data_IF_947523897890
#
_entry.id   IF_947523897890
#
_cell.length_a   1.000
_cell.length_b   1.000
_cell.length_c   1.000
_cell.angle_alpha   90.00
_cell.angle_beta   90.00
_cell.angle_gamma   90.00
#
_symmetry.space_group_name_H-M   'P 1'
#
loop_
_entity.id
_entity.type
_entity.pdbx_description
1 polymer ?
#
# COMPACT_ATOMS: atom_id res chain seq x y z
N UNK A 1 -31.09 35.66 -32.71
CA UNK A 1 -30.92 34.76 -32.04
C UNK A 1 -29.59 34.20 -32.04
N UNK A 2 -28.68 34.32 -30.53
CA UNK A 2 -27.39 33.96 -30.82
C UNK A 2 -27.56 32.19 -30.15
N UNK A 3 -26.74 31.39 -31.45
CA UNK A 3 -26.16 29.99 -31.42
C UNK A 3 -26.24 29.73 -29.41
N UNK A 4 -26.60 29.01 -29.32
CA UNK A 4 -26.01 28.66 -27.63
C UNK A 4 -24.53 28.26 -27.87
N UNK A 5 -23.85 28.85 -27.40
CA UNK A 5 -22.43 28.64 -27.06
C UNK A 5 -22.38 27.04 -26.77
N UNK A 6 -21.42 26.45 -27.51
CA UNK A 6 -21.00 24.87 -27.31
C UNK A 6 -20.91 24.80 -25.59
N UNK A 7 -21.30 23.87 -24.67
CA UNK A 7 -20.86 23.86 -23.79
C UNK A 7 -19.72 23.20 -23.48
N UNK A 8 -18.83 23.74 -22.61
CA UNK A 8 -17.75 23.83 -22.35
C UNK A 8 -17.73 21.66 -21.78
N UNK A 9 -16.93 20.84 -22.25
CA UNK A 9 -16.45 19.91 -22.09
C UNK A 9 -16.91 19.25 -20.40
N UNK A 10 -17.71 18.61 -19.72
CA UNK A 10 -17.54 18.58 -18.36
C UNK A 10 -16.18 17.98 -18.09
N UNK A 11 -15.64 18.87 -17.15
CA UNK A 11 -14.11 18.06 -16.46
C UNK A 11 -14.15 17.21 -15.71
N UNK A 12 -13.91 15.61 -16.58
CA UNK A 12 -13.63 14.76 -15.51
C UNK A 12 -12.81 14.89 -14.43
N UNK A 13 -12.91 14.60 -13.19
CA UNK A 13 -11.83 14.24 -12.13
C UNK A 13 -11.51 13.20 -11.64
N UNK A 14 -10.00 12.64 -11.86
CA UNK A 14 -9.91 11.66 -10.73
C UNK A 14 -9.20 12.41 -9.31
N UNK A 15 -9.45 11.70 -7.99
CA UNK A 15 -9.12 12.55 -6.87
C UNK A 15 -7.58 12.21 -6.68
N UNK A 16 -6.93 10.75 -6.89
CA UNK A 16 -5.71 10.27 -6.84
C UNK A 16 -5.90 8.78 -6.55
N UNK A 17 -4.94 7.95 -6.17
CA UNK A 17 -5.41 6.74 -5.64
C UNK A 17 -6.79 6.42 -4.17
N UNK A 18 -7.51 5.78 -4.14
CA UNK A 18 -8.33 5.42 -3.49
C UNK A 18 -7.60 4.36 -2.43
N UNK A 19 -7.59 3.16 -2.77
CA UNK A 19 -6.79 1.71 -2.50
C UNK A 19 -5.96 1.21 -3.23
N UNK A 20 -4.67 0.26 -3.05
CA UNK A 20 -4.08 -0.53 -3.63
C UNK A 20 -5.20 -2.14 -3.06
N UNK A 21 -4.95 -3.16 -4.14
CA UNK A 21 -5.64 -4.70 -3.70
C UNK A 21 -4.08 -5.34 -4.41
N UNK A 22 -3.66 -5.98 -2.90
CA UNK A 22 -2.94 -7.12 -3.55
C UNK A 22 -3.84 -8.58 -3.43
N UNK A 23 -3.00 -9.49 -3.45
CA UNK A 23 -3.16 -11.08 -3.67
C UNK A 23 -2.24 -11.80 -2.67
N UNK A 24 -2.74 -12.03 -1.19
CA UNK A 24 -1.82 -13.11 -0.09
C UNK A 24 -1.81 -14.24 -0.19
N UNK A 25 -0.84 -14.97 0.39
CA UNK A 25 -1.36 -16.47 0.58
C UNK A 25 -2.05 -17.11 1.62
N UNK A 26 -1.93 -15.55 2.78
CA UNK A 26 -2.10 -16.09 4.30
C UNK A 26 -2.69 -15.06 4.69
N UNK A 27 -4.34 -14.13 5.19
CA UNK A 27 -4.35 -13.25 5.59
C UNK A 27 -4.19 -13.02 7.33
N UNK A 28 -3.51 -14.27 7.60
CA UNK A 28 -3.02 -14.34 9.38
C UNK A 28 -1.67 -13.43 9.28
N UNK A 29 -1.15 -14.27 8.34
CA UNK A 29 0.06 -13.49 8.23
C UNK A 29 0.45 -12.24 8.11
N UNK A 30 -0.40 -12.10 7.07
CA UNK A 30 -0.26 -10.57 6.18
C UNK A 30 -1.01 -9.55 7.49
N UNK A 31 -1.78 -9.98 8.11
CA UNK A 31 -2.13 -9.25 9.57
C UNK A 31 -1.35 -9.23 10.45
N UNK A 32 -0.72 -9.89 10.79
CA UNK A 32 0.38 -9.94 11.73
C UNK A 32 1.68 -8.46 11.48
N UNK A 33 2.06 -8.95 9.51
CA UNK A 33 3.00 -7.58 9.37
C UNK A 33 2.06 -6.66 9.05
N UNK A 34 1.20 -6.24 8.79
CA UNK A 34 0.46 -4.86 8.52
C UNK A 34 -0.12 -4.19 9.55
N UNK A 35 -0.37 -4.70 10.28
CA UNK A 35 -1.28 -4.45 11.40
C UNK A 35 -0.15 -4.33 12.61
N UNK A 36 0.27 -5.50 12.91
CA UNK A 36 1.13 -5.54 14.42
C UNK A 36 2.76 -5.04 14.17
N UNK A 37 3.13 -5.33 12.65
CA UNK A 37 4.43 -4.91 12.37
C UNK A 37 4.61 -3.02 11.82
N UNK A 38 3.89 -3.27 11.16
CA UNK A 38 3.68 -1.53 10.40
C UNK A 38 2.51 -0.86 10.92
N UNK A 39 1.22 -1.19 11.75
CA UNK A 39 0.74 -0.21 12.99
C UNK A 39 -0.37 0.28 11.69
N UNK A 40 -0.69 -0.29 10.82
CA UNK A 40 -1.64 0.26 10.47
C UNK A 40 -3.08 -0.41 10.89
N UNK A 41 -4.28 0.25 11.20
CA UNK A 41 -5.37 -0.46 11.38
C UNK A 41 -6.35 -1.78 10.70
N UNK A 42 -6.60 -2.60 11.26
CA UNK A 42 -7.15 -3.67 10.08
C UNK A 42 -8.84 -2.85 10.50
N UNK A 43 -9.44 -2.17 9.61
CA UNK A 43 -10.34 -1.29 9.52
C UNK A 43 -12.02 -2.43 8.43
N UNK A 44 -11.40 -3.26 7.96
CA UNK A 44 -12.57 -4.23 7.58
C UNK A 44 -12.06 -5.54 7.33
N UNK A 45 -12.78 -6.47 7.78
CA UNK A 45 -12.88 -8.28 7.61
C UNK A 45 -13.91 -8.81 6.76
N UNK A 46 -13.69 -9.22 5.23
CA UNK A 46 -14.80 -9.55 4.65
C UNK A 46 -14.61 -10.94 4.19
N UNK A 47 -14.97 -10.90 2.92
CA UNK A 47 -14.89 -11.79 1.60
C UNK A 47 -14.66 -11.03 0.18
N UNK A 48 -14.15 -11.60 -0.29
CA UNK A 48 -13.77 -10.64 -1.79
C UNK A 48 -15.59 -11.27 -2.59
N UNK A 49 -16.40 -10.16 -3.00
CA UNK A 49 -17.62 -10.54 -3.23
C UNK A 49 -17.94 -10.99 -4.74
N UNK A 50 -17.34 -11.32 -5.33
CA UNK A 50 -17.22 -11.76 -6.77
C UNK A 50 -16.89 -13.20 -6.45
N UNK A 51 -15.86 -13.79 -5.10
CA UNK A 51 -15.66 -14.73 -4.85
C UNK A 51 -15.76 -15.01 -3.70
N UNK A 52 -16.87 -14.99 -2.82
CA UNK A 52 -17.62 -15.44 -1.58
C UNK A 52 -16.38 -16.48 -0.66
N UNK A 53 -15.39 -17.56 -1.59
CA UNK A 53 -14.82 -18.32 -0.49
C UNK A 53 -13.36 -17.99 -0.47
N UNK A 54 -12.96 -16.46 -0.99
CA UNK A 54 -11.93 -15.87 -0.89
C UNK A 54 -12.03 -14.75 0.20
N UNK A 55 -10.95 -14.66 1.28
CA UNK A 55 -11.57 -13.61 2.36
C UNK A 55 -10.68 -12.47 1.82
N UNK A 56 -11.15 -11.17 2.16
CA UNK A 56 -10.48 -9.68 1.35
C UNK A 56 -10.75 -9.04 3.04
N UNK A 57 -8.97 -8.60 3.08
CA UNK A 57 -9.09 -7.88 4.40
C UNK A 57 -8.92 -6.44 4.02
N UNK A 58 -8.71 -5.14 4.89
CA UNK A 58 -8.57 -3.68 4.36
C UNK A 58 -7.52 -3.60 5.31
N UNK A 59 -6.88 -2.53 5.66
CA UNK A 59 -6.09 -2.20 5.96
C UNK A 59 -5.62 -0.41 5.94
N UNK A 60 -5.39 0.45 7.10
CA UNK A 60 -5.57 1.76 6.82
C UNK A 60 -5.10 2.39 8.19
N UNK A 61 -5.30 3.63 7.81
CA UNK A 61 -5.64 4.58 8.53
C UNK A 61 -7.00 4.49 9.74
N UNK A 62 -7.42 4.51 11.30
CA UNK A 62 -8.13 4.21 11.66
C UNK A 62 -9.67 4.72 11.17
N UNK A 63 -9.54 5.66 10.38
CA UNK A 63 -11.09 6.12 9.84
C UNK A 63 -10.79 5.71 8.53
N UNK A 64 -10.45 4.50 7.84
CA UNK A 64 -10.84 4.23 6.33
C UNK A 64 -10.45 4.79 5.31
N UNK A 65 -9.81 6.29 5.38
CA UNK A 65 -9.28 7.58 4.75
C UNK A 65 -9.16 6.92 3.43
N UNK A 66 -9.53 7.16 2.53
CA UNK A 66 -9.36 7.12 0.95
C UNK A 66 -7.79 7.75 0.25
N UNK A 67 -6.92 6.68 -0.21
CA UNK A 67 -5.30 6.80 -0.13
C UNK A 67 -4.60 6.19 0.93
N UNK A 68 -5.14 5.48 2.42
CA UNK A 68 -4.40 5.35 2.87
C UNK A 68 -4.50 3.62 2.95
N UNK A 69 -5.47 3.35 1.87
CA UNK A 69 -6.45 1.78 2.47
C UNK A 69 -4.94 0.64 1.37
N UNK A 70 -4.78 -0.03 1.57
CA UNK A 70 -4.45 -1.08 1.38
C UNK A 70 -5.32 -2.57 1.75
N UNK A 71 -5.51 -3.33 0.77
CA UNK A 71 -6.24 -4.76 0.95
C UNK A 71 -5.85 -5.65 0.13
N UNK A 72 -5.96 -6.70 0.55
CA UNK A 72 -5.68 -8.26 0.54
C UNK A 72 -6.55 -9.45 0.31
N UNK A 73 -6.93 -9.68 -0.91
CA UNK A 73 -7.39 -11.17 -1.22
C UNK A 73 -6.94 -12.08 -0.78
N UNK A 74 -6.94 -13.25 0.24
CA UNK A 74 -6.12 -14.66 0.15
C UNK A 74 -6.92 -15.74 -0.83
N UNK A 75 -5.55 -16.17 -1.92
CA UNK A 75 -5.57 -17.05 -2.45
C UNK A 75 -3.89 -18.05 -2.13
N UNK A 76 -4.62 -18.65 -1.29
CA UNK A 76 -3.00 -19.70 -1.08
C UNK A 76 -2.69 -20.77 -2.13
N UNK A 77 -3.45 -20.81 -3.04
CA UNK A 77 -3.14 -22.17 -4.46
C UNK A 77 -2.59 -21.22 -5.54
N UNK A 78 -2.61 -19.64 -5.40
CA UNK A 78 -2.16 -18.68 -6.41
C UNK A 78 -0.60 -18.77 -6.51
N UNK A 79 -0.48 -18.98 -7.92
CA UNK A 79 1.47 -18.73 -7.86
C UNK A 79 1.70 -17.64 -7.40
N UNK A 80 3.54 -17.59 -6.73
CA UNK A 80 3.67 -16.26 -6.52
C UNK A 80 3.79 -15.43 -7.65
N UNK A 81 3.57 -14.07 -6.92
CA UNK A 81 3.55 -13.13 -8.13
C UNK A 81 5.12 -12.52 -8.48
N UNK A 82 5.40 -11.68 -9.44
CA UNK A 82 6.22 -11.39 -10.26
C UNK A 82 6.10 -10.13 -11.00
N UNK A 83 7.18 -9.60 -10.57
CA UNK A 83 7.58 -7.98 -11.20
C UNK A 83 7.72 -8.18 -12.67
N UNK A 84 6.81 -7.49 -13.31
CA UNK A 84 6.74 -7.84 -14.96
C UNK A 84 6.08 -6.77 -15.54
N UNK A 85 6.17 -6.71 -16.81
CA UNK A 85 5.20 -5.63 -17.74
C UNK A 85 3.27 -5.69 -17.52
N UNK A 86 2.96 -4.63 -16.89
CA UNK A 86 2.04 -4.77 -16.07
C UNK A 86 1.19 -4.74 -14.85
N UNK A 87 3.04 -5.21 -13.98
CA UNK A 87 2.26 -5.20 -12.72
C UNK A 87 2.77 -3.95 -12.19
N UNK A 88 1.96 -3.39 -10.65
CA UNK A 88 2.77 -2.61 -10.35
C UNK A 88 3.97 -3.32 -9.50
N UNK A 89 5.08 -2.32 -9.13
CA UNK A 89 6.60 -2.94 -8.46
C UNK A 89 6.55 -3.15 -7.48
N UNK A 90 6.02 -1.92 -6.81
CA UNK A 90 5.74 -1.90 -5.12
C UNK A 90 4.52 -0.57 -5.01
N UNK A 91 4.54 -0.17 -3.91
CA UNK A 91 3.92 0.76 -3.03
C UNK A 91 4.49 1.58 -1.68
N UNK A 92 4.29 2.42 -1.91
CA UNK A 92 5.14 3.44 -0.89
C UNK A 92 4.10 3.75 0.29
N UNK A 93 4.36 3.71 1.28
CA UNK A 93 3.75 4.31 2.52
C UNK A 93 4.76 5.91 2.92
N UNK A 94 3.66 6.71 4.01
CA UNK A 94 4.71 7.71 4.02
C UNK A 94 5.25 8.37 5.46
N UNK A 95 6.05 8.73 5.68
CA UNK A 95 6.17 9.28 6.90
C UNK A 95 6.70 10.75 6.95
N UNK A 96 6.53 11.01 8.28
CA UNK A 96 6.14 12.70 8.06
C UNK A 96 7.78 13.32 7.86
N UNK A 97 8.84 12.68 8.70
CA UNK A 97 10.35 13.53 8.63
C UNK A 97 11.39 12.36 8.10
N UNK A 98 12.51 13.20 8.07
CA UNK A 98 13.78 12.10 8.08
C UNK A 98 13.82 11.50 9.06
N UNK A 99 13.65 12.08 10.25
CA UNK A 99 14.01 11.28 11.88
C UNK A 99 13.05 10.06 11.22
N UNK A 100 11.76 10.48 11.67
CA UNK A 100 10.95 9.09 11.72
C UNK A 100 11.36 8.17 10.85
N UNK A 101 11.67 8.16 9.02
CA UNK A 101 11.94 7.29 8.72
C UNK A 101 13.43 6.21 9.25
N UNK A 102 14.17 7.20 10.02
CA UNK A 102 15.47 6.60 10.33
C UNK A 102 14.92 5.77 11.92
N UNK A 103 13.52 6.18 12.30
CA UNK A 103 13.40 5.47 13.44
C UNK A 103 12.49 4.27 12.90
N UNK A 104 11.79 3.99 11.78
CA UNK A 104 11.51 3.32 11.26
C UNK A 104 12.30 2.17 11.12
N UNK A 105 13.52 2.57 10.15
CA UNK A 105 14.09 1.50 9.78
C UNK A 105 14.94 0.32 10.86
N UNK A 106 15.35 1.70 12.30
CA UNK A 106 15.76 0.98 13.53
C UNK A 106 14.93 0.23 14.19
N UNK A 107 13.64 0.42 13.89
CA UNK A 107 12.56 -0.61 14.54
C UNK A 107 12.34 -1.77 13.63
N UNK A 108 12.65 -1.72 12.55
CA UNK A 108 12.18 -2.82 11.71
C UNK A 108 12.77 -3.69 11.86
N UNK A 109 14.10 -3.52 12.32
CA UNK A 109 15.33 -4.34 12.42
C UNK A 109 15.52 -4.49 14.04
N UNK A 110 14.52 -4.06 15.00
CA UNK A 110 14.68 -4.74 16.34
C UNK A 110 13.54 -5.85 16.07
N UNK A 111 12.90 -5.62 15.23
CA UNK A 111 11.92 -6.52 15.03
C UNK A 111 12.34 -7.91 14.31
N UNK A 112 13.40 -7.99 13.79
CA UNK A 112 14.32 -8.97 12.25
C UNK A 112 13.54 -9.05 11.64
N UNK A 113 12.61 -7.70 11.16
CA UNK A 113 12.18 -7.20 9.19
C UNK A 113 13.29 -7.04 8.44
N UNK A 114 14.13 -7.57 7.91
CA UNK A 114 14.96 -7.26 6.56
C UNK A 114 14.46 -5.57 6.39
N UNK A 115 15.23 -4.56 5.98
CA UNK A 115 14.87 -3.34 5.43
C UNK A 115 16.30 -2.64 5.05
N UNK A 116 16.34 -2.08 4.09
CA UNK A 116 17.21 -1.43 3.38
C UNK A 116 17.88 0.14 4.27
N UNK A 117 19.44 0.30 3.95
CA UNK A 117 19.37 1.55 4.48
C UNK A 117 18.70 2.46 3.52
N UNK A 118 19.07 3.59 4.11
CA UNK A 118 18.42 4.95 3.47
C UNK A 118 18.90 5.09 2.14
N UNK A 119 17.88 5.66 0.99
CA UNK A 119 18.60 5.90 -0.08
C UNK A 119 18.20 7.00 -0.55
N UNK A 120 18.50 7.92 -1.08
CA UNK A 120 18.11 9.35 -1.28
C UNK A 120 18.41 9.85 -2.69
N UNK A 121 17.02 9.79 -3.39
CA UNK A 121 16.73 9.63 -4.75
C UNK A 121 15.34 10.25 -5.44
N UNK A 122 15.50 10.67 -6.07
CA UNK A 122 14.56 11.01 -6.83
C UNK A 122 13.46 12.12 -6.28
N UNK A 123 14.02 13.45 -5.02
CA UNK A 123 13.68 13.77 -4.49
C UNK A 123 13.22 13.24 -3.23
N UNK A 124 13.37 11.83 -2.74
CA UNK A 124 12.47 11.23 -1.85
C UNK A 124 14.17 10.25 -0.92
N UNK A 125 13.71 10.09 0.43
CA UNK A 125 14.04 9.53 1.17
C UNK A 125 13.37 8.41 1.71
N UNK A 126 13.86 6.83 1.41
CA UNK A 126 12.92 5.68 1.39
C UNK A 126 13.49 4.58 1.48
N UNK A 127 13.57 4.08 2.76
CA UNK A 127 14.11 2.48 3.21
C UNK A 127 12.60 1.48 2.35
N UNK A 128 13.21 0.08 2.06
CA UNK A 128 12.81 -1.03 1.51
C UNK A 128 12.96 -2.36 2.34
N UNK A 129 11.44 -2.77 1.98
CA UNK A 129 10.96 -4.10 2.81
C UNK A 129 10.25 -4.87 1.91
N UNK A 130 10.21 -6.33 2.02
CA UNK A 130 9.48 -7.24 1.57
C UNK A 130 8.16 -7.63 2.92
N UNK A 131 6.79 -7.50 2.35
CA UNK A 131 6.30 -8.24 2.78
C UNK A 131 5.71 -9.73 3.04
N UNK A 132 5.29 -10.38 3.82
CA UNK A 132 5.23 -12.29 4.13
C UNK A 132 5.55 -12.49 2.25
N UNK A 133 4.88 -12.36 1.51
CA UNK A 133 4.85 -13.01 0.05
C UNK A 133 5.92 -12.05 -0.67
N UNK A 134 6.44 -11.63 0.12
CA UNK A 134 7.82 -10.55 -1.02
C UNK A 134 7.41 -9.31 -1.72
N UNK A 135 6.01 -9.35 -1.96
CA UNK A 135 5.73 -7.58 -2.15
C UNK A 135 6.86 -6.39 -1.96
N UNK A 136 6.76 -5.91 -2.55
CA UNK A 136 8.08 -4.81 -2.01
C UNK A 136 7.35 -3.61 -1.11
N UNK A 137 7.51 -3.27 -0.22
CA UNK A 137 6.95 -1.69 0.08
C UNK A 137 7.98 -0.64 0.63
N UNK A 138 7.75 0.56 0.18
CA UNK A 138 8.80 1.50 0.19
C UNK A 138 8.08 2.43 1.69
N UNK A 139 9.26 2.86 2.94
CA UNK A 139 8.60 3.79 3.50
C UNK A 139 9.60 4.88 2.64
N UNK A 140 8.45 6.42 2.86
CA UNK A 140 9.51 7.55 2.27
C UNK A 140 8.57 8.58 2.72
N UNK A 141 9.58 9.74 2.56
CA UNK A 141 9.17 10.74 3.10
C UNK A 141 10.34 12.13 1.64
N UNK A 142 10.05 13.40 1.92
CA UNK A 142 10.99 14.14 0.77
C UNK A 142 11.78 14.47 1.70
N UNK A 143 12.65 14.58 0.78
CA UNK A 143 14.71 14.73 1.07
C UNK A 143 14.97 16.24 1.32
N UNK A 144 14.06 16.67 1.10
CA UNK A 144 14.35 18.50 1.26
C UNK A 144 13.16 18.88 2.64
#
# INVERSE_FOLDING_TARGET
>A
MSDPSPEEPRRLRLLGLHHVTSICADLGRTTAFYRDVLGLALVREGHNEDDPDARHFWFGDAHATAGTLVSFMEYPAMEPGRVGVGSAHHFALAVGSAEELDAWRDYLRSRDVECTDVFVRGGLRSIYLRDPDGQIVEITTPSG
#
